data_IF_990447090892
#
_entry.id   IF_990447090892
#
_cell.length_a   1.000
_cell.length_b   1.000
_cell.length_c   1.000
_cell.angle_alpha   90.00
_cell.angle_beta   90.00
_cell.angle_gamma   90.00
#
_symmetry.space_group_name_H-M   'P 1'
#
loop_
_entity.id
_entity.type
_entity.pdbx_description
1 polymer ?
#
# COMPACT_ATOMS: atom_id res chain seq x y z
N UNK A 1 -31.83 -3.92 -22.08
CA UNK A 1 -32.34 -5.65 -21.04
C UNK A 1 -33.46 -4.57 -20.11
N UNK A 2 -34.35 -5.36 -20.17
CA UNK A 2 -36.09 -4.93 -19.44
C UNK A 2 -35.92 -5.69 -17.76
N UNK A 3 -35.82 -4.36 -17.10
CA UNK A 3 -35.66 -5.63 -15.29
C UNK A 3 -37.14 -6.22 -15.53
N UNK A 4 -37.28 -7.58 -14.71
CA UNK A 4 -37.62 -8.47 -14.42
C UNK A 4 -38.47 -8.38 -13.35
N UNK A 5 -39.77 -8.75 -12.99
CA UNK A 5 -40.89 -7.82 -12.19
C UNK A 5 -40.29 -8.29 -10.78
N UNK A 6 -39.61 -9.55 -10.65
CA UNK A 6 -38.92 -9.93 -9.42
C UNK A 6 -38.03 -9.25 -8.41
N UNK A 7 -36.92 -8.51 -10.24
CA UNK A 7 -36.10 -8.35 -9.60
C UNK A 7 -36.46 -6.26 -8.97
N UNK A 8 -37.17 -5.98 -9.68
CA UNK A 8 -37.88 -5.18 -9.99
C UNK A 8 -38.45 -4.98 -7.89
N UNK A 9 -39.25 -5.73 -7.61
CA UNK A 9 -39.92 -5.76 -6.83
C UNK A 9 -38.85 -5.95 -4.91
N UNK A 10 -37.76 -6.48 -5.73
CA UNK A 10 -36.71 -6.86 -4.81
C UNK A 10 -35.74 -5.66 -4.48
N UNK A 11 -35.80 -4.99 -5.59
CA UNK A 11 -34.20 -3.83 -5.38
C UNK A 11 -35.07 -2.40 -5.79
N UNK A 12 -36.57 -2.30 -5.60
CA UNK A 12 -37.02 -0.87 -5.57
C UNK A 12 -38.23 -0.81 -4.57
N UNK A 13 -38.35 0.14 -4.01
CA UNK A 13 -39.15 0.44 -2.88
C UNK A 13 -40.78 0.67 -4.17
N UNK A 14 -42.28 1.07 -2.93
CA UNK A 14 -43.16 1.74 -3.45
C UNK A 14 -42.97 2.74 -3.77
N UNK A 15 -41.92 3.77 -3.04
CA UNK A 15 -42.05 5.20 -3.92
C UNK A 15 -41.07 5.46 -5.30
N UNK A 16 -40.35 4.36 -5.42
CA UNK A 16 -39.28 3.99 -6.97
C UNK A 16 -38.46 3.94 -6.28
N UNK A 17 -37.63 4.43 -5.54
CA UNK A 17 -36.54 4.48 -4.72
C UNK A 17 -35.59 2.92 -4.89
N UNK A 18 -34.42 3.14 -5.15
CA UNK A 18 -33.53 1.76 -5.17
C UNK A 18 -33.21 1.51 -3.79
N UNK A 19 -33.34 -0.24 -3.27
CA UNK A 19 -33.16 -0.61 -1.86
C UNK A 19 -32.69 -2.20 -2.12
N UNK A 20 -32.02 -2.04 -0.73
CA UNK A 20 -31.24 -3.60 -0.67
C UNK A 20 -31.43 -3.85 0.91
N UNK A 21 -31.84 -4.79 1.75
CA UNK A 21 -31.95 -5.24 3.02
C UNK A 21 -32.80 -4.06 3.73
N UNK A 22 -33.58 -3.44 3.32
CA UNK A 22 -34.17 -2.01 3.63
C UNK A 22 -33.32 -1.06 3.90
N UNK A 23 -32.10 -0.93 3.08
CA UNK A 23 -31.29 0.50 3.12
C UNK A 23 -31.55 0.95 1.67
N UNK A 24 -31.11 2.67 1.79
CA UNK A 24 -31.70 3.08 -0.11
C UNK A 24 -29.87 2.99 -0.40
N UNK A 25 -30.15 2.71 -1.31
CA UNK A 25 -28.78 2.65 -2.51
C UNK A 25 -28.49 3.92 -2.71
N UNK A 26 -27.19 4.30 -3.23
CA UNK A 26 -26.56 5.09 -3.81
C UNK A 26 -26.22 4.79 -5.09
N UNK A 27 -26.64 5.92 -6.03
CA UNK A 27 -26.18 6.10 -7.02
C UNK A 27 -24.66 6.58 -7.32
N UNK A 28 -23.90 5.03 -7.78
CA UNK A 28 -22.13 5.50 -7.58
C UNK A 28 -22.00 5.77 -9.56
N UNK A 29 -21.78 6.90 -9.85
CA UNK A 29 -21.39 7.16 -10.92
C UNK A 29 -20.20 6.92 -11.13
N UNK A 30 -18.99 6.20 -11.67
CA UNK A 30 -18.15 6.25 -12.10
C UNK A 30 -18.00 6.94 -13.30
N UNK A 31 -18.07 8.37 -13.10
CA UNK A 31 -17.18 9.33 -14.15
C UNK A 31 -15.68 8.99 -14.15
N UNK A 32 -15.27 8.69 -14.96
CA UNK A 32 -13.89 9.22 -15.14
C UNK A 32 -13.33 10.31 -14.78
N UNK A 33 -12.88 10.65 -13.66
CA UNK A 33 -11.98 11.62 -12.56
C UNK A 33 -12.29 12.80 -13.04
N UNK A 34 -13.36 13.79 -11.81
CA UNK A 34 -12.44 14.68 -10.75
C UNK A 34 -13.18 15.26 -9.86
N UNK A 35 -12.31 15.24 -8.56
CA UNK A 35 -12.67 16.24 -7.85
C UNK A 35 -13.78 16.71 -6.72
N UNK A 36 -14.00 16.05 -5.84
CA UNK A 36 -14.51 16.36 -4.89
C UNK A 36 -13.87 17.17 -3.99
N UNK A 37 -14.00 18.65 -4.53
CA UNK A 37 -12.60 19.61 -2.76
C UNK A 37 -13.67 19.35 -1.82
N UNK A 38 -13.14 18.60 -1.29
CA UNK A 38 -12.50 18.75 0.25
C UNK A 38 -11.19 19.62 0.20
N UNK A 39 -10.90 20.57 0.71
CA UNK A 39 -10.46 21.77 0.73
C UNK A 39 -9.13 21.34 1.12
N UNK A 40 -7.97 21.15 -0.09
CA UNK A 40 -6.65 20.42 -0.47
C UNK A 40 -5.77 21.10 1.52
N UNK A 41 -6.10 22.17 1.64
CA UNK A 41 -5.32 22.98 2.54
C UNK A 41 -5.85 22.09 3.98
N UNK A 42 -6.90 21.60 4.01
CA UNK A 42 -7.65 20.46 5.13
C UNK A 42 -7.20 19.43 4.91
N UNK A 43 -7.12 18.74 4.04
CA UNK A 43 -6.52 17.17 3.85
C UNK A 43 -4.64 17.39 4.16
N UNK A 44 -4.08 18.67 4.28
CA UNK A 44 -2.75 18.95 4.04
C UNK A 44 -2.18 18.83 5.68
N UNK A 45 -2.90 19.90 6.40
CA UNK A 45 -3.28 20.09 7.97
C UNK A 45 -3.82 18.89 8.51
N UNK A 46 -4.66 17.93 8.19
CA UNK A 46 -4.33 16.53 9.03
C UNK A 46 -3.22 15.97 8.92
N UNK A 47 -2.88 15.72 7.25
CA UNK A 47 -1.79 14.66 7.45
C UNK A 47 -0.38 15.50 7.62
N UNK A 48 0.07 17.17 8.07
CA UNK A 48 0.87 17.55 8.61
C UNK A 48 0.44 16.93 10.17
N UNK A 49 -0.62 17.65 11.00
CA UNK A 49 -0.56 16.70 11.79
C UNK A 49 -0.28 15.57 12.16
N UNK A 50 -0.55 14.58 11.55
CA UNK A 50 -0.32 13.09 11.68
C UNK A 50 0.85 12.70 11.40
N UNK A 51 2.02 12.92 10.77
CA UNK A 51 3.18 13.61 10.39
C UNK A 51 3.81 14.02 11.80
N UNK A 52 3.63 15.15 12.57
CA UNK A 52 3.89 15.79 13.67
C UNK A 52 4.02 14.30 15.06
N UNK A 53 2.54 13.75 14.92
CA UNK A 53 1.93 12.88 15.80
C UNK A 53 3.02 11.69 15.78
N UNK A 54 3.24 11.63 14.51
CA UNK A 54 4.33 9.82 14.43
C UNK A 54 5.66 10.10 14.86
N UNK A 55 6.15 11.43 14.70
CA UNK A 55 7.36 12.04 15.05
C UNK A 55 8.05 11.93 16.97
N UNK A 56 6.86 12.08 17.61
CA UNK A 56 6.91 12.36 19.17
C UNK A 56 6.70 11.53 19.46
N UNK A 57 5.90 10.37 19.31
CA UNK A 57 5.34 9.18 20.35
C UNK A 57 6.64 7.71 19.86
N UNK A 58 7.29 7.73 20.96
CA UNK A 58 8.16 6.17 21.42
C UNK A 58 8.92 5.54 20.93
N UNK A 59 9.98 6.30 20.25
CA UNK A 59 11.12 6.19 19.82
C UNK A 59 12.11 5.27 21.00
N UNK A 60 11.06 4.99 22.24
CA UNK A 60 11.99 4.29 23.42
C UNK A 60 11.43 3.09 24.37
N UNK A 61 10.57 2.44 24.07
CA UNK A 61 10.02 0.88 24.17
C UNK A 61 10.27 0.17 22.62
N UNK A 62 9.62 0.25 21.61
CA UNK A 62 10.15 -0.78 20.17
C UNK A 62 11.98 -0.85 20.05
N UNK A 63 12.39 0.33 20.08
CA UNK A 63 13.85 0.49 19.72
C UNK A 63 14.38 -0.49 20.90
N UNK A 64 14.09 -0.38 21.88
CA UNK A 64 15.18 -1.03 23.20
C UNK A 64 14.72 -2.44 23.05
N UNK A 65 13.15 -3.08 22.64
CA UNK A 65 13.60 -4.07 22.37
C UNK A 65 13.67 -4.87 21.17
N UNK A 66 13.92 -3.94 19.79
CA UNK A 66 14.30 -4.62 18.73
C UNK A 66 16.12 -4.57 18.70
N UNK A 67 16.80 -3.39 19.42
CA UNK A 67 17.92 -3.34 20.09
C UNK A 67 18.19 -4.57 20.65
N UNK A 68 17.32 -5.30 21.50
CA UNK A 68 17.68 -6.53 22.31
C UNK A 68 17.58 -7.79 21.40
N UNK A 69 16.56 -7.96 21.02
CA UNK A 69 16.02 -8.88 20.01
C UNK A 69 17.08 -9.29 19.28
N UNK A 70 17.57 -8.01 18.35
CA UNK A 70 18.78 -7.96 16.97
C UNK A 70 20.21 -8.12 17.86
N UNK A 71 20.53 -7.75 18.87
CA UNK A 71 21.35 -8.32 19.69
C UNK A 71 21.38 -9.79 20.55
N UNK A 72 20.32 -10.34 20.85
CA UNK A 72 20.25 -11.61 21.13
C UNK A 72 20.16 -12.97 20.10
N UNK A 73 19.34 -12.39 18.82
CA UNK A 73 19.47 -13.25 17.74
C UNK A 73 21.21 -13.05 17.34
N UNK A 74 21.80 -12.18 17.35
CA UNK A 74 23.21 -11.77 16.84
C UNK A 74 24.33 -12.44 17.47
N UNK A 75 24.40 -12.72 18.93
CA UNK A 75 24.96 -13.77 19.32
C UNK A 75 25.10 -14.91 19.41
N UNK A 76 23.94 -15.35 18.82
CA UNK A 76 23.81 -16.45 18.74
C UNK A 76 24.11 -17.06 16.92
N UNK A 77 24.43 -16.00 16.23
CA UNK A 77 25.08 -16.08 14.78
C UNK A 77 26.69 -15.49 14.88
N UNK A 78 27.32 -15.56 15.68
CA UNK A 78 28.35 -14.79 16.14
C UNK A 78 29.74 -15.88 14.89
N UNK A 79 29.02 -17.14 14.86
CA UNK A 79 29.78 -17.91 13.96
C UNK A 79 29.94 -17.24 12.07
N UNK A 80 29.44 -16.15 11.66
CA UNK A 80 29.14 -15.95 10.33
C UNK A 80 29.64 -14.33 9.96
N UNK A 81 30.70 -14.31 10.64
CA UNK A 81 31.40 -12.99 10.11
C UNK A 81 31.82 -13.47 8.51
N UNK A 82 32.33 -14.16 8.73
CA UNK A 82 32.77 -14.59 7.08
C UNK A 82 31.79 -14.54 5.83
N UNK A 83 31.10 -15.23 5.93
CA UNK A 83 29.54 -14.96 5.10
C UNK A 83 28.71 -13.75 4.89
N UNK A 84 28.87 -13.13 6.25
CA UNK A 84 28.27 -11.92 5.80
C UNK A 84 29.02 -10.71 5.09
N UNK A 85 30.69 -10.82 5.05
CA UNK A 85 31.63 -10.00 4.12
C UNK A 85 31.35 -11.08 2.88
N UNK A 86 31.00 -11.96 2.63
CA UNK A 86 30.84 -13.18 1.37
C UNK A 86 29.58 -12.20 0.59
N UNK A 87 28.61 -12.05 1.24
CA UNK A 87 27.38 -11.68 1.09
C UNK A 87 27.21 -10.19 0.57
N UNK A 88 28.04 -9.55 1.33
CA UNK A 88 28.40 -8.35 0.96
C UNK A 88 29.02 -8.05 -0.17
N UNK A 89 30.01 -8.51 -0.41
CA UNK A 89 31.18 -8.53 -1.32
C UNK A 89 30.63 -8.40 -2.85
N UNK A 90 29.27 -9.95 -2.72
CA UNK A 90 28.62 -10.65 -3.69
C UNK A 90 27.78 -9.79 -4.26
N UNK A 91 26.88 -8.87 -3.47
CA UNK A 91 26.06 -7.83 -3.61
C UNK A 91 26.33 -6.74 -4.50
N UNK A 92 27.84 -6.00 -3.63
CA UNK A 92 28.38 -5.45 -4.85
C UNK A 92 28.88 -5.58 -5.95
N UNK A 93 29.47 -6.95 -6.09
CA UNK A 93 29.78 -7.38 -7.42
C UNK A 93 28.72 -7.48 -8.45
N UNK A 94 27.62 -7.86 -8.03
CA UNK A 94 26.33 -7.99 -8.76
C UNK A 94 25.91 -6.54 -9.00
N UNK A 95 25.92 -5.11 -8.34
CA UNK A 95 25.73 -3.41 -8.44
C UNK A 95 26.73 -3.28 -9.78
N UNK A 96 28.00 -3.95 -9.06
CA UNK A 96 28.84 -3.18 -10.64
C UNK A 96 28.62 -3.97 -11.86
N UNK A 97 27.97 -5.17 -12.20
CA UNK A 97 28.21 -5.93 -13.05
C UNK A 97 26.90 -5.70 -13.69
N UNK A 98 25.27 -5.33 -13.15
CA UNK A 98 24.58 -5.34 -13.61
C UNK A 98 24.22 -4.11 -14.35
N UNK A 99 24.22 -3.99 -15.66
CA UNK A 99 24.03 -2.77 -16.92
C UNK A 99 22.11 -2.62 -16.39
N UNK A 100 22.55 -1.47 -17.00
CA UNK A 100 21.13 -0.29 -16.74
C UNK A 100 20.02 -0.99 -17.02
N UNK A 101 20.11 -2.10 -18.72
CA UNK A 101 19.19 -2.54 -19.14
C UNK A 101 18.74 -3.66 -18.19
N UNK A 102 19.16 -4.57 -18.10
CA UNK A 102 18.72 -5.90 -16.66
C UNK A 102 18.12 -5.10 -15.65
N UNK A 103 18.75 -3.88 -15.37
CA UNK A 103 18.29 -3.12 -13.85
C UNK A 103 16.37 -2.61 -14.27
N UNK A 104 16.60 -1.98 -15.69
CA UNK A 104 14.89 -2.05 -15.92
C UNK A 104 14.17 -2.66 -16.28
N UNK A 105 14.82 -4.00 -17.09
CA UNK A 105 13.60 -5.23 -17.10
C UNK A 105 13.49 -6.10 -15.51
N UNK A 106 14.35 -5.66 -14.67
CA UNK A 106 14.29 -6.56 -13.34
C UNK A 106 12.85 -5.35 -12.24
N UNK A 107 12.92 -4.30 -12.77
CA UNK A 107 12.20 -2.88 -12.16
C UNK A 107 10.47 -3.40 -12.72
N UNK A 108 10.73 -3.61 -14.15
CA UNK A 108 9.30 -4.01 -15.37
C UNK A 108 8.59 -5.47 -15.06
N UNK A 109 9.28 -6.05 -14.68
CA UNK A 109 8.94 -7.41 -14.23
C UNK A 109 8.06 -7.40 -12.75
N UNK A 110 8.52 -6.38 -11.88
CA UNK A 110 8.03 -6.36 -10.29
C UNK A 110 6.86 -5.24 -10.60
N UNK A 111 6.44 -4.29 -11.72
CA UNK A 111 5.40 -3.81 -12.16
C UNK A 111 4.27 -4.47 -12.22
N UNK A 112 2.88 -4.23 -12.04
CA UNK A 112 1.77 -4.17 -12.21
C UNK A 112 1.25 -4.22 -13.75
N UNK A 113 1.09 -5.12 -14.42
CA UNK A 113 0.99 -5.41 -16.05
C UNK A 113 -0.17 -4.05 -16.66
N UNK A 114 -0.79 -3.29 -16.17
CA UNK A 114 -1.34 -2.21 -16.57
C UNK A 114 -0.67 -0.95 -17.27
N UNK A 115 0.90 -0.98 -15.97
CA UNK A 115 2.06 -0.27 -16.37
C UNK A 115 3.30 -0.52 -17.46
N UNK A 116 2.88 -2.33 -17.45
CA UNK A 116 3.84 -2.51 -18.71
C UNK A 116 3.37 -2.32 -19.79
N UNK A 117 1.84 -2.43 -20.34
CA UNK A 117 1.02 -2.92 -21.53
C UNK A 117 1.19 -1.98 -22.52
N UNK A 118 1.82 -0.83 -22.54
CA UNK A 118 1.84 0.66 -23.22
C UNK A 118 2.25 0.33 -24.41
#
# INVERSE_FOLDING_TARGET
>A
ITLTKDIQNTYVDEDGNMIFQDEFLEETTQEQATTTKCSEDSIVKMLEKLVECQQNKDKKGIKKVAERVVLEKFEEFKENSEYAVKKEKLLLEIRKTTDKGTLIYIIAAGLPDFITDL
#
